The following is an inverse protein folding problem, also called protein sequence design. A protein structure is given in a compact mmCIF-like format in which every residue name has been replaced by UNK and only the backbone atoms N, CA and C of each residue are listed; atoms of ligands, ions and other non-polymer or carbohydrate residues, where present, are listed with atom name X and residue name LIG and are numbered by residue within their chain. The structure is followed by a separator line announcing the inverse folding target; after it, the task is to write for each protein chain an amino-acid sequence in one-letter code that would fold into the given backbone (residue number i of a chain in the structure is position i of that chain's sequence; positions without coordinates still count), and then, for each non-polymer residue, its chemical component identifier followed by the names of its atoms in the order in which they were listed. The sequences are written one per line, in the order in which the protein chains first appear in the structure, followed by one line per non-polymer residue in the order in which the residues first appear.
data_IF_337248689768
#
_entry.id   IF_337248689768
#
_cell.length_a   1.000
_cell.length_b   1.000
_cell.length_c   1.000
_cell.angle_alpha   90.00
_cell.angle_beta   90.00
_cell.angle_gamma   90.00
#
_symmetry.space_group_name_H-M   'P 1'
#
loop_
_entity.id
_entity.type
_entity.pdbx_description
1 polymer ?
#
# COMPACT_ATOMS: atom_id res chain seq x y z
N UNK A 1 13.80 -5.57 16.57
CA UNK A 1 14.04 -4.21 15.85
C UNK A 1 12.42 -3.75 15.58
N UNK A 2 12.11 -2.92 15.45
CA UNK A 2 10.85 -2.68 14.74
C UNK A 2 11.32 -2.32 13.44
N UNK A 3 10.29 -3.05 12.63
CA UNK A 3 10.43 -3.76 10.76
C UNK A 3 9.78 -2.77 10.39
N UNK A 4 9.41 -2.90 9.20
CA UNK A 4 8.89 -2.34 8.11
C UNK A 4 7.60 -3.18 7.94
N UNK A 5 6.60 -2.30 7.55
CA UNK A 5 5.26 -3.28 6.72
C UNK A 5 4.97 -2.96 5.30
N UNK A 6 4.72 -4.20 4.64
CA UNK A 6 4.51 -3.52 2.96
C UNK A 6 3.34 -3.45 3.16
N UNK A 7 2.33 -2.12 2.86
CA UNK A 7 0.84 -2.49 2.69
C UNK A 7 0.76 -2.65 1.44
N UNK A 8 -0.11 -3.42 0.52
CA UNK A 8 -0.34 -3.42 -1.05
C UNK A 8 -1.75 -3.00 -1.44
N UNK A 9 -2.07 -2.23 -1.84
CA UNK A 9 -3.61 -2.13 -2.07
C UNK A 9 -4.17 -2.15 -3.31
N UNK A 10 -5.31 -2.78 -2.92
CA UNK A 10 -6.57 -3.14 -4.17
C UNK A 10 -5.85 -3.47 -5.74
N UNK A 11 -4.49 -4.71 -5.27
CA UNK A 11 -4.11 -5.43 -6.33
C UNK A 11 -4.62 -6.42 -6.93
N UNK A 12 -6.22 -6.12 -7.05
CA UNK A 12 -6.98 -7.11 -7.56
C UNK A 12 -7.52 -7.10 -9.06
N UNK A 13 -7.90 -8.36 -9.69
CA UNK A 13 -8.03 -8.65 -11.00
C UNK A 13 -9.29 -7.28 -11.66
N UNK A 14 -9.81 -6.81 -11.11
CA UNK A 14 -11.42 -5.80 -11.40
C UNK A 14 -10.81 -4.60 -11.65
N UNK A 15 -9.27 -3.99 -10.97
CA UNK A 15 -8.49 -2.69 -11.44
C UNK A 15 -7.80 -2.78 -12.43
N UNK A 16 -8.05 -2.49 -13.29
CA UNK A 16 -7.00 -2.73 -14.82
C UNK A 16 -5.64 -1.89 -14.52
N UNK A 17 -5.50 -0.87 -14.16
CA UNK A 17 -4.32 -0.46 -13.29
C UNK A 17 -3.25 -1.51 -12.78
N UNK A 18 -3.82 -2.72 -11.74
CA UNK A 18 -2.81 -3.24 -10.98
C UNK A 18 -2.60 -4.32 -12.07
N UNK A 19 -2.89 -4.45 -13.38
CA UNK A 19 -2.18 -5.33 -14.13
C UNK A 19 -0.79 -4.80 -15.06
N UNK A 20 -0.84 -3.42 -14.61
CA UNK A 20 0.27 -2.46 -15.28
C UNK A 20 1.43 -2.78 -14.58
N UNK A 21 1.27 -3.19 -13.29
CA UNK A 21 2.49 -3.12 -12.43
C UNK A 21 2.62 -4.51 -11.58
N UNK A 22 2.53 -5.50 -12.05
CA UNK A 22 2.76 -6.37 -11.04
C UNK A 22 3.79 -6.90 -11.03
N UNK A 23 4.84 -6.31 -11.83
CA UNK A 23 6.29 -6.66 -11.81
C UNK A 23 6.93 -5.78 -10.82
N UNK A 24 6.46 -4.54 -11.07
CA UNK A 24 6.75 -3.67 -10.01
C UNK A 24 6.21 -4.69 -8.53
N UNK A 25 5.43 -4.47 -8.20
CA UNK A 25 4.86 -4.81 -6.72
C UNK A 25 5.18 -6.22 -6.51
N UNK A 26 5.41 -7.08 -7.50
CA UNK A 26 6.91 -8.66 -6.94
C UNK A 26 7.80 -7.82 -6.24
N UNK A 27 8.59 -7.19 -6.83
CA UNK A 27 9.82 -6.45 -7.06
C UNK A 27 9.61 -5.94 -5.28
N UNK A 28 8.71 -5.14 -4.88
CA UNK A 28 8.42 -4.58 -3.69
C UNK A 28 8.40 -5.93 -2.28
N UNK A 29 7.55 -7.22 -2.96
CA UNK A 29 7.16 -8.01 -2.59
C UNK A 29 8.35 -9.27 -1.91
N UNK A 30 8.88 -9.09 -2.76
CA UNK A 30 10.24 -10.12 -2.67
C UNK A 30 11.52 -8.87 -2.30
N UNK A 31 11.16 -7.60 -2.08
CA UNK A 31 12.20 -6.78 -0.89
C UNK A 31 11.83 -7.02 0.56
N UNK A 32 10.67 -6.97 0.63
CA UNK A 32 9.55 -6.77 1.88
C UNK A 32 10.33 -8.68 2.50
N UNK A 33 9.77 -9.92 1.80
CA UNK A 33 10.43 -10.97 1.60
C UNK A 33 11.91 -10.89 2.39
N UNK A 34 12.60 -10.12 1.79
CA UNK A 34 14.40 -10.35 1.53
C UNK A 34 14.40 -9.56 3.39
N UNK A 35 13.68 -8.37 3.79
CA UNK A 35 13.85 -7.54 5.06
C UNK A 35 13.24 -8.57 5.76
N UNK A 36 12.62 -9.74 5.85
CA UNK A 36 11.38 -10.17 6.70
C UNK A 36 10.67 -9.13 7.50
N UNK A 37 10.22 -8.17 6.37
CA UNK A 37 8.79 -7.27 6.76
C UNK A 37 7.26 -8.16 6.49
N UNK A 38 6.71 -7.71 7.66
CA UNK A 38 5.52 -7.94 7.14
C UNK A 38 4.50 -7.72 6.18
N UNK A 39 3.31 -8.48 5.13
CA UNK A 39 3.18 -8.07 3.98
C UNK A 39 1.44 -7.84 4.33
N UNK A 40 0.61 -6.80 4.24
CA UNK A 40 -0.19 -6.99 4.43
C UNK A 40 -1.35 -6.58 2.64
N UNK A 41 -2.22 -7.23 2.87
CA UNK A 41 -2.96 -7.23 1.40
C UNK A 41 -4.24 -6.43 1.85
N UNK A 42 -4.51 -4.83 1.13
CA UNK A 42 -6.21 -5.09 1.46
C UNK A 42 -6.68 -5.01 -0.15
N UNK A 43 -7.82 -5.73 -0.05
CA UNK A 43 -9.23 -5.85 -1.10
C UNK A 43 -10.04 -4.53 -0.87
N UNK A 44 -10.35 -3.69 -2.04
CA UNK A 44 -12.01 -3.14 -1.74
C UNK A 44 -12.73 -4.35 -1.70
N UNK A 45 -13.52 -4.34 -0.74
CA UNK A 45 -15.14 -4.83 -0.97
C UNK A 45 -15.84 -4.20 -1.00
N UNK A 46 -17.18 -4.75 -1.03
CA UNK A 46 -18.04 -5.83 -2.03
C UNK A 46 -18.17 -5.51 -3.41
N UNK A 47 -17.63 -4.31 -3.95
CA UNK A 47 -17.55 -3.97 -4.77
C UNK A 47 -16.89 -5.33 -5.93
N UNK A 48 -17.34 -5.49 -7.09
CA UNK A 48 -16.81 -6.89 -7.90
C UNK A 48 -15.28 -6.99 -8.38
N UNK A 49 -14.95 -6.27 -7.83
CA UNK A 49 -13.10 -5.75 -8.26
C UNK A 49 -12.50 -7.36 -8.22
N UNK A 50 -13.01 -8.75 -7.92
CA UNK A 50 -12.17 -10.01 -7.85
C UNK A 50 -10.94 -10.05 -6.30
N UNK A 51 -10.15 -10.97 -6.77
CA UNK A 51 -9.36 -10.75 -5.51
C UNK A 51 -8.00 -10.57 -6.19
N UNK A 52 -7.21 -9.67 -5.16
CA UNK A 52 -5.96 -10.12 -5.27
C UNK A 52 -5.11 -10.92 -6.37
N UNK A 53 -4.23 -10.47 -7.43
CA UNK A 53 -3.36 -11.13 -8.08
C UNK A 53 -2.79 -12.86 -7.86
N UNK A 54 -3.36 -13.87 -7.97
CA UNK A 54 -2.73 -14.81 -7.59
C UNK A 54 -1.21 -15.10 -7.41
N UNK A 55 -0.20 -14.41 -8.15
CA UNK A 55 1.26 -14.43 -8.23
C UNK A 55 1.73 -13.70 -7.36
N UNK A 56 0.76 -12.33 -6.57
CA UNK A 56 1.71 -11.77 -5.71
C UNK A 56 1.41 -12.89 -4.62
N UNK A 57 0.31 -13.13 -4.08
CA UNK A 57 -0.16 -14.11 -2.79
C UNK A 57 1.23 -15.43 -3.20
N UNK A 58 0.90 -15.67 -4.67
CA UNK A 58 2.04 -16.99 -4.23
C UNK A 58 3.64 -15.98 -4.38
N UNK A 59 3.92 -15.38 -4.48
CA UNK A 59 5.04 -14.53 -4.10
C UNK A 59 5.05 -14.12 -2.59
N UNK A 60 4.64 -13.83 -1.94
CA UNK A 60 4.15 -13.45 -0.62
C UNK A 60 4.57 -14.16 0.32
N UNK A 61 3.91 -15.69 -0.38
CA UNK A 61 3.80 -16.86 0.48
C UNK A 61 3.13 -16.84 2.30
N UNK A 62 2.55 -17.38 2.66
CA UNK A 62 2.14 -17.79 3.97
C UNK A 62 2.44 -17.10 5.44
N UNK A 63 3.40 -16.93 5.19
CA UNK A 63 4.55 -16.76 6.11
C UNK A 63 4.40 -14.79 6.56
N UNK A 64 3.58 -14.25 7.52
CA UNK A 64 3.79 -12.89 7.71
C UNK A 64 2.79 -11.99 6.43
N UNK A 65 2.01 -12.74 6.19
CA UNK A 65 0.98 -12.32 5.20
C UNK A 65 -0.23 -12.18 5.88
N UNK A 66 -0.59 -10.99 5.64
CA UNK A 66 -2.12 -10.40 6.19
C UNK A 66 -2.82 -10.48 5.31
N UNK A 67 -4.56 -10.67 5.11
CA UNK A 67 -5.29 -10.27 3.89
C UNK A 67 -6.55 -9.61 5.01
N UNK A 68 -6.83 -8.35 4.21
CA UNK A 68 -7.86 -7.83 4.62
C UNK A 68 -9.22 -6.92 3.85
N UNK A 69 -9.90 -6.55 4.25
CA UNK A 69 -11.02 -5.71 2.99
C UNK A 69 -11.42 -4.70 3.62
N UNK A 70 -11.34 -3.25 3.30
CA UNK A 70 -12.00 -2.42 2.87
C UNK A 70 -13.29 -2.20 2.32
N UNK A 71 -13.74 -0.88 3.23
CA UNK A 71 -15.13 -0.58 1.65
C UNK A 71 -15.12 0.62 1.11
N UNK A 72 -14.40 1.53 1.35
CA UNK A 72 -13.84 2.76 0.94
C UNK A 72 -12.06 2.94 0.33
N UNK A 73 -12.17 4.37 -0.09
CA UNK A 73 -11.04 4.24 -1.04
C UNK A 73 -10.00 4.64 0.07
N UNK A 74 -10.13 4.57 1.20
CA UNK A 74 -9.00 4.47 2.32
C UNK A 74 -8.97 3.45 3.08
N UNK A 75 -7.83 3.02 3.26
CA UNK A 75 -7.64 1.27 3.68
C UNK A 75 -7.23 1.71 5.18
N UNK A 76 -6.78 2.92 5.37
CA UNK A 76 -5.82 2.88 6.81
C UNK A 76 -6.53 2.54 8.14
N UNK A 77 -7.72 2.23 8.34
CA UNK A 77 -8.11 2.08 9.03
C UNK A 77 -8.42 0.52 9.60
N UNK A 78 -8.58 -0.22 8.61
CA UNK A 78 -8.80 -1.65 8.41
C UNK A 78 -7.24 -2.09 8.55
N UNK A 79 -5.73 -1.32 7.95
CA UNK A 79 -4.28 -1.78 8.44
C UNK A 79 -3.71 -1.24 9.69
N UNK A 80 -4.59 -0.52 10.60
CA UNK A 80 -4.41 -0.09 11.82
C UNK A 80 -5.13 -1.00 12.82
N UNK A 81 -5.99 -1.36 12.66
CA UNK A 81 -7.04 -2.66 13.13
C UNK A 81 -5.84 -4.07 13.14
N UNK A 82 -5.66 -4.16 11.49
CA UNK A 82 -4.35 -5.50 11.58
C UNK A 82 -3.86 -5.62 12.72
N UNK A 83 -3.29 -4.55 12.18
CA UNK A 83 -1.13 -4.55 12.55
C UNK A 83 -1.49 -4.43 14.32
N UNK A 84 -2.87 -4.14 15.21
CA UNK A 84 -2.89 -3.95 16.70
C UNK A 84 -3.28 -5.00 17.01
N UNK A 85 -3.86 -6.46 15.89
CA UNK A 85 -4.49 -7.55 16.25
C UNK A 85 -2.88 -8.31 16.09
N UNK A 86 -2.66 -8.13 15.56
CA UNK A 86 -1.20 -8.81 15.19
C UNK A 86 0.30 -8.64 16.25
N UNK A 87 -0.38 -7.98 17.07
CA UNK A 87 0.91 -7.17 17.64
C UNK A 87 2.06 -6.65 17.49
N UNK A 88 2.35 -6.31 15.79
CA UNK A 88 3.14 -5.81 15.22
C UNK A 88 3.94 -4.62 15.32
N UNK A 89 5.16 -4.50 16.26
CA UNK A 89 5.64 -2.96 16.17
C UNK A 89 6.67 -2.82 15.02
N UNK A 90 6.08 -1.65 14.66
CA UNK A 90 6.82 -1.49 12.78
C UNK A 90 7.33 -0.15 13.41
N UNK A 91 7.94 0.63 12.75
CA UNK A 91 8.44 2.04 12.45
C UNK A 91 8.34 2.53 11.35
N UNK A 92 8.07 1.64 9.88
CA UNK A 92 7.63 2.02 8.76
C UNK A 92 6.60 1.79 8.06
N UNK A 93 5.89 1.63 7.33
CA UNK A 93 4.84 1.46 6.68
C UNK A 93 5.02 1.74 5.32
N UNK A 94 5.45 1.09 3.84
CA UNK A 94 5.65 1.13 2.45
C UNK A 94 4.71 0.97 2.02
N UNK A 95 3.96 1.34 1.25
CA UNK A 95 2.57 1.63 0.56
C UNK A 95 3.02 1.38 -1.41
N UNK A 96 2.49 0.84 -1.76
CA UNK A 96 2.08 0.34 -3.07
C UNK A 96 0.97 -0.63 -3.33
N UNK A 97 0.45 -0.56 -4.95
CA UNK A 97 -0.57 -0.96 -5.16
C UNK A 97 -1.23 0.53 -6.18
N UNK A 98 -2.74 0.03 -6.19
CA UNK A 98 -3.79 0.95 -7.48
C UNK A 98 -5.27 1.35 -6.81
N UNK A 99 -5.69 2.40 -7.00
CA UNK A 99 -5.67 3.45 -8.00
C UNK A 99 -4.83 4.12 -7.59
N UNK A 100 -3.51 4.50 -7.48
CA UNK A 100 -2.22 6.18 -7.20
C UNK A 100 -3.37 7.29 -6.75
N UNK A 101 -3.94 7.59 -7.18
CA UNK A 101 -4.54 9.00 -7.00
C UNK A 101 -6.30 8.83 -6.38
N UNK A 102 -6.59 7.24 -5.98
CA UNK A 102 -7.77 7.25 -4.87
C UNK A 102 -7.65 6.53 -4.29
N UNK A 103 -7.52 5.22 -4.02
CA UNK A 103 -7.34 4.43 -3.13
C UNK A 103 -5.91 4.59 -2.46
N UNK A 104 -5.03 4.53 -3.19
CA UNK A 104 -3.75 4.40 -2.54
C UNK A 104 -3.62 5.64 -1.83
N UNK A 105 -3.76 7.19 -2.43
CA UNK A 105 -3.25 8.26 -2.31
C UNK A 105 -4.59 8.73 -0.80
N UNK A 106 -5.40 8.14 -0.72
CA UNK A 106 -6.29 8.01 0.33
C UNK A 106 -6.07 7.71 1.64
N UNK A 107 -5.35 5.89 1.14
CA UNK A 107 -5.06 5.10 2.23
C UNK A 107 -3.81 5.98 3.30
N UNK A 108 -2.87 6.82 1.97
CA UNK A 108 -1.64 7.53 2.44
C UNK A 108 -1.86 8.57 3.40
N UNK A 109 -2.84 9.18 3.19
CA UNK A 109 -3.26 10.59 3.51
C UNK A 109 -4.24 9.96 4.89
N UNK A 110 -4.77 8.59 5.10
CA UNK A 110 -4.91 8.58 5.80
C UNK A 110 -4.60 7.75 6.97
N UNK A 111 -3.32 6.95 6.82
CA UNK A 111 -2.25 6.51 7.56
C UNK A 111 -1.34 7.47 8.43
N UNK A 112 -1.23 8.76 7.18
CA UNK A 112 -0.72 10.11 8.12
C UNK A 112 -1.50 10.94 9.45
N UNK A 113 -2.80 10.63 8.98
CA UNK A 113 -3.36 11.22 10.38
C UNK A 113 -3.45 10.50 11.23
N UNK A 114 -3.87 9.00 11.44
CA UNK A 114 -4.15 8.06 12.49
C UNK A 114 -2.19 7.31 13.08
N UNK A 115 -1.65 7.50 12.38
CA UNK A 115 -0.12 6.90 12.86
C UNK A 115 0.48 8.05 13.58
N UNK A 116 1.28 7.43 14.74
CA UNK A 116 2.10 7.73 15.28
C UNK A 116 3.18 8.84 14.45
N UNK A 117 3.55 10.34 15.27
CA UNK A 117 3.94 11.02 13.75
C UNK A 117 5.86 9.83 13.83
N UNK A 118 6.52 9.39 14.73
CA UNK A 118 7.59 8.63 14.58
C UNK A 118 7.33 7.74 13.76
N UNK A 119 6.44 7.06 13.12
CA UNK A 119 6.21 6.22 12.07
C UNK A 119 6.38 6.65 10.56
N UNK A 120 6.96 6.48 10.09
CA UNK A 120 7.57 6.88 8.39
C UNK A 120 6.72 6.47 7.39
N UNK A 121 5.91 7.01 6.74
CA UNK A 121 5.49 6.48 5.40
C UNK A 121 6.18 6.64 3.96
N UNK A 122 6.39 5.59 3.34
CA UNK A 122 7.00 5.59 1.90
C UNK A 122 6.25 4.97 1.16
N UNK A 123 5.89 5.15 -0.07
CA UNK A 123 5.60 5.34 -1.30
C UNK A 123 6.49 4.73 -2.08
N UNK A 124 5.69 3.61 -2.54
CA UNK A 124 6.74 2.56 -3.93
C UNK A 124 6.49 3.11 -5.10
N UNK A 125 6.73 4.15 -5.82
CA UNK A 125 6.25 5.00 -6.84
C UNK A 125 5.85 4.50 -7.81
N UNK A 126 7.22 3.19 -8.34
CA UNK A 126 7.31 2.43 -9.47
C UNK A 126 5.91 1.72 -9.41
N UNK A 127 5.53 1.05 -7.92
CA UNK A 127 4.37 0.20 -7.60
C UNK A 127 3.16 0.57 -7.31
N UNK A 128 2.89 1.98 -8.29
CA UNK A 128 1.80 2.82 -8.34
C UNK A 128 1.24 2.84 -9.46
N UNK A 129 0.10 3.01 -9.68
CA UNK A 129 -0.65 3.06 -11.03
C UNK A 129 -2.05 3.78 -11.04
N UNK A 130 -2.48 4.42 -11.95
CA UNK A 130 -3.96 4.82 -12.52
C UNK A 130 -4.06 4.45 -13.84
N UNK A 131 -5.28 4.40 -14.32
CA UNK A 131 -6.02 3.12 -15.37
C UNK A 131 -5.26 3.36 -16.52
N UNK A 132 -4.93 5.31 -16.68
CA UNK A 132 -4.18 5.36 -18.02
C UNK A 132 -3.13 5.26 -18.30
N UNK A 133 -2.23 5.29 -16.69
CA UNK A 133 -0.74 5.73 -16.62
C UNK A 133 -0.15 4.44 -16.01
N UNK A 134 1.10 3.84 -16.73
CA UNK A 134 1.72 2.70 -16.07
C UNK A 134 3.26 3.88 -15.83
N UNK A 135 3.30 4.97 -16.15
CA UNK A 135 4.85 5.58 -15.33
C UNK A 135 4.20 6.28 -14.31
N UNK A 136 4.99 7.31 -13.26
CA UNK A 136 4.45 7.85 -12.51
C UNK A 136 4.58 9.05 -12.88
N UNK A 137 2.84 9.56 -12.38
CA UNK A 137 2.91 10.84 -12.92
C UNK A 137 1.80 11.91 -12.39
N UNK A 138 2.35 12.35 -10.86
CA UNK A 138 1.06 12.83 -9.93
C UNK A 138 0.53 13.81 -10.16
N UNK A 139 -1.05 13.66 -10.22
CA UNK A 139 -2.15 14.36 -10.22
C UNK A 139 -1.53 15.52 -9.47
N UNK A 140 -2.48 17.10 -9.69
CA UNK A 140 -2.45 18.09 -8.45
C UNK A 140 -3.52 17.49 -7.29
N UNK A 141 -4.00 16.32 -7.03
CA UNK A 141 -4.19 15.67 -6.16
C UNK A 141 -2.91 15.01 -5.27
N UNK A 142 -2.52 14.24 -5.61
CA UNK A 142 -1.18 13.45 -4.95
C UNK A 142 -0.25 14.58 -5.23
N UNK A 143 -0.21 15.55 -5.47
CA UNK A 143 1.42 16.52 -5.22
C UNK A 143 0.36 17.20 -4.42
N UNK A 144 -0.39 17.63 -4.29
CA UNK A 144 -1.31 17.93 -2.94
C UNK A 144 -0.96 17.07 -1.38
N UNK A 145 -1.14 16.39 -1.72
CA UNK A 145 -0.75 15.16 -0.10
C UNK A 145 0.43 15.13 -0.41
N UNK A 146 1.25 14.92 -1.38
CA UNK A 146 2.82 15.00 -0.92
C UNK A 146 3.52 15.83 -0.08
N UNK A 147 2.87 16.94 -1.13
CA UNK A 147 3.61 18.28 -0.19
C UNK A 147 3.43 19.14 0.98
N UNK A 148 1.85 18.33 1.24
CA UNK A 148 1.76 18.63 2.86
C UNK A 148 2.62 17.63 3.73
N UNK A 149 2.82 16.66 3.43
CA UNK A 149 2.97 15.75 4.34
C UNK A 149 4.97 15.71 4.08
N UNK A 150 5.40 16.06 3.41
CA UNK A 150 6.99 16.15 3.00
C UNK A 150 7.25 16.94 3.60
N UNK A 151 6.73 18.18 4.10
CA UNK A 151 7.20 19.23 4.54
C UNK A 151 7.61 18.95 5.89
N UNK A 152 6.39 18.11 6.69
CA UNK A 152 6.51 17.19 8.23
C UNK A 152 7.63 16.25 8.28
N UNK A 153 8.23 15.89 6.58
CA UNK A 153 9.34 14.89 7.23
C UNK A 153 9.02 13.12 7.02
N UNK A 154 7.30 13.45 6.84
CA UNK A 154 6.53 11.92 7.51
C UNK A 154 6.38 11.02 5.91
N UNK A 155 6.84 12.06 4.74
CA UNK A 155 6.87 10.66 3.57
C UNK A 155 7.97 10.84 3.21
N UNK A 156 8.35 9.64 2.35
CA UNK A 156 9.25 9.32 0.83
C UNK A 156 8.89 8.75 0.26
N UNK A 157 9.07 9.60 -0.98
CA UNK A 157 9.22 8.63 -2.36
C UNK A 157 10.56 8.28 -2.57
N UNK A 158 9.78 6.70 -3.53
CA UNK A 158 11.11 5.93 -3.46
C UNK A 158 10.92 4.96 -5.02
#
# INVERSE_FOLDING_TARGET
MAGTVLYVVDMQYGFPASENIIDETIREIRLARRRKDHIVFVELGPLSNGMTHGQLLETAGVKRTSRIKKRVADGSEEFIAEIKKIGLKHKRVRVCGVNRDACVMNTVSGLMNRLPENIGIELACAATADYAHTKWNPTGYTEMVIARFAKEGRIKLK
#
